data_IF_954172989268
#
_entry.id   IF_954172989268
#
_cell.length_a   1.000
_cell.length_b   1.000
_cell.length_c   1.000
_cell.angle_alpha   90.00
_cell.angle_beta   90.00
_cell.angle_gamma   90.00
#
_symmetry.space_group_name_H-M   'P 1'
#
loop_
_entity.id
_entity.type
_entity.pdbx_description
1 polymer ?
#
# COMPACT_ATOMS: atom_id res chain seq x y z
N UNK A 1 -13.22 14.91 -8.66
CA UNK A 1 -13.11 13.36 -7.65
C UNK A 1 -12.09 13.38 -7.11
N UNK A 2 -10.66 13.64 -7.35
CA UNK A 2 -9.33 13.14 -6.77
C UNK A 2 -9.33 14.04 -4.88
N UNK A 3 -9.90 15.32 -5.58
CA UNK A 3 -10.05 15.92 -4.45
C UNK A 3 -10.77 15.88 -2.97
N UNK A 4 -11.19 15.04 -3.18
CA UNK A 4 -12.96 14.31 -2.07
C UNK A 4 -11.95 12.95 -1.55
N UNK A 5 -11.21 12.47 -2.14
CA UNK A 5 -10.38 11.27 -1.51
C UNK A 5 -9.04 11.80 -1.15
N UNK A 6 -8.32 12.39 -1.40
CA UNK A 6 -7.16 12.77 -0.47
C UNK A 6 -7.65 13.49 1.05
N UNK A 7 -8.74 14.01 0.76
CA UNK A 7 -9.10 14.83 2.24
C UNK A 7 -9.69 13.76 3.03
N UNK A 8 -10.34 12.99 2.93
CA UNK A 8 -10.42 11.66 3.81
C UNK A 8 -9.71 10.84 3.99
N UNK A 9 -8.14 10.79 3.16
CA UNK A 9 -7.07 9.95 3.36
C UNK A 9 -6.28 10.76 4.49
N UNK A 10 -6.37 11.84 4.52
CA UNK A 10 -5.65 12.92 5.25
C UNK A 10 -6.22 12.87 6.80
N UNK A 11 -7.89 12.78 6.61
CA UNK A 11 -8.79 13.16 7.71
C UNK A 11 -8.67 11.78 8.44
N UNK A 12 -8.77 10.46 7.79
CA UNK A 12 -8.60 9.15 8.46
C UNK A 12 -7.28 8.79 8.93
N UNK A 13 -6.24 8.89 7.76
CA UNK A 13 -4.44 8.83 9.08
C UNK A 13 -4.55 9.77 10.11
N UNK A 14 -5.04 10.92 10.08
CA UNK A 14 -5.01 11.68 11.30
C UNK A 14 -5.51 10.98 12.33
N UNK A 15 -6.80 10.59 11.81
CA UNK A 15 -7.88 10.56 13.25
C UNK A 15 -6.93 8.85 13.68
N UNK A 16 -6.44 8.45 12.77
CA UNK A 16 -6.15 7.00 13.33
C UNK A 16 -4.40 7.06 13.78
N UNK A 17 -3.38 8.19 13.78
CA UNK A 17 -2.61 8.75 14.38
C UNK A 17 -2.89 9.22 15.95
N UNK A 18 -3.77 10.02 16.04
CA UNK A 18 -4.77 10.01 17.52
C UNK A 18 -5.07 9.36 17.99
N UNK A 19 -5.63 8.00 17.63
CA UNK A 19 -5.96 6.76 17.83
C UNK A 19 -5.20 6.05 18.86
N UNK A 20 -4.10 5.82 17.70
CA UNK A 20 -2.56 4.68 18.44
C UNK A 20 -2.22 5.71 19.14
N UNK A 21 -1.75 7.10 19.06
CA UNK A 21 -1.04 7.91 20.25
C UNK A 21 -1.80 7.68 21.57
N UNK A 22 -3.33 8.22 21.40
CA UNK A 22 -3.98 7.77 22.86
C UNK A 22 -4.38 5.92 23.50
N UNK A 23 -4.10 5.13 22.85
CA UNK A 23 -4.13 3.86 23.13
C UNK A 23 -2.56 3.40 23.52
N UNK A 24 -1.58 4.51 22.74
CA UNK A 24 0.00 4.30 23.59
C UNK A 24 -0.04 5.15 24.94
N UNK A 25 -0.77 6.30 24.97
CA UNK A 25 -1.09 6.85 26.73
C UNK A 25 -1.96 5.58 27.75
N UNK A 26 -3.27 5.06 27.36
CA UNK A 26 -3.52 4.48 27.60
C UNK A 26 -3.06 2.94 28.10
N UNK A 27 -1.64 2.27 27.69
CA UNK A 27 -1.26 1.34 27.40
C UNK A 27 -0.19 0.98 28.63
N UNK A 28 0.01 2.22 28.95
CA UNK A 28 0.87 2.72 30.37
C UNK A 28 0.15 2.68 31.37
N UNK A 29 -1.25 2.72 31.65
CA UNK A 29 -1.46 2.88 33.08
C UNK A 29 -2.53 1.40 33.35
N UNK A 30 -2.01 0.24 32.12
CA UNK A 30 -2.97 -1.12 33.09
C UNK A 30 -1.49 -1.98 32.91
N UNK A 31 -0.99 -2.00 33.27
CA UNK A 31 -0.29 -3.45 34.04
C UNK A 31 -0.82 -3.91 35.03
N UNK A 32 -2.04 -4.51 35.07
CA UNK A 32 -2.65 -5.44 35.71
C UNK A 32 -2.91 -7.19 34.89
N UNK A 33 -1.81 -7.90 35.89
CA UNK A 33 -1.77 -9.06 35.19
C UNK A 33 -3.95 -10.02 34.75
N UNK A 34 -4.21 -10.44 34.01
CA UNK A 34 -5.38 -11.66 33.53
C UNK A 34 -4.68 -12.44 32.42
N UNK A 35 -4.89 -13.86 32.59
CA UNK A 35 -4.76 -15.39 31.71
C UNK A 35 -5.74 -15.59 30.32
N UNK A 36 -4.77 -16.22 29.79
CA UNK A 36 -5.59 -17.39 28.94
C UNK A 36 -5.80 -16.84 27.19
N UNK A 37 -5.46 -18.40 26.77
CA UNK A 37 -5.77 -18.43 25.07
C UNK A 37 -5.35 -17.18 24.08
N UNK A 38 -3.95 -17.22 23.96
CA UNK A 38 -4.14 -17.26 22.41
C UNK A 38 -3.72 -18.54 21.42
N UNK A 39 -5.19 -18.42 21.16
CA UNK A 39 -4.61 -18.95 19.76
C UNK A 39 -4.09 -17.56 18.54
N UNK A 40 -2.82 -17.81 17.85
CA UNK A 40 -2.19 -16.93 17.25
C UNK A 40 -2.31 -17.37 15.89
N UNK A 41 -3.03 -16.46 14.83
CA UNK A 41 -3.40 -16.68 13.72
C UNK A 41 -2.20 -17.43 12.65
N UNK A 42 -1.22 -17.80 13.42
CA UNK A 42 0.00 -18.68 13.01
C UNK A 42 -0.35 -19.68 13.20
N UNK A 43 -1.29 -20.40 14.18
CA UNK A 43 -1.55 -21.79 14.28
C UNK A 43 -2.28 -22.52 13.17
N UNK A 44 -3.42 -21.59 12.53
CA UNK A 44 -4.61 -21.97 11.64
C UNK A 44 -3.40 -22.72 10.56
N UNK A 45 -2.59 -22.18 10.08
CA UNK A 45 -1.72 -22.59 8.72
C UNK A 45 -0.36 -23.30 8.69
N UNK A 46 -0.90 -24.28 10.36
CA UNK A 46 0.18 -25.13 10.42
C UNK A 46 -0.41 -26.44 9.94
N UNK A 47 -2.05 -26.62 9.97
CA UNK A 47 -2.60 -27.98 10.16
C UNK A 47 -2.77 -28.83 8.83
N UNK A 48 -2.69 -28.07 7.67
CA UNK A 48 -3.36 -28.48 6.15
C UNK A 48 -2.28 -28.77 5.13
N UNK A 49 -1.49 -29.21 5.69
CA UNK A 49 -0.33 -29.89 4.66
C UNK A 49 -0.11 -31.42 4.80
N UNK A 50 -0.56 -32.31 4.39
CA UNK A 50 -0.59 -33.92 3.91
C UNK A 50 1.09 -33.79 3.21
N UNK A 51 2.03 -34.92 3.56
CA UNK A 51 3.40 -35.17 3.30
C UNK A 51 3.33 -35.24 1.53
N UNK A 52 3.79 -34.23 0.95
CA UNK A 52 4.21 -33.81 -0.57
C UNK A 52 3.64 -32.97 -0.68
N UNK A 53 2.90 -31.56 -0.25
CA UNK A 53 2.93 -30.16 -0.76
C UNK A 53 3.76 -29.78 -0.48
N UNK A 54 4.61 -28.80 -1.88
CA UNK A 54 5.74 -27.71 -1.35
C UNK A 54 5.39 -26.43 -1.12
N UNK A 55 6.02 -26.33 0.60
CA UNK A 55 5.65 -25.03 0.67
C UNK A 55 5.88 -23.70 -0.12
N UNK A 56 4.83 -22.76 -0.11
CA UNK A 56 5.07 -21.37 -0.75
C UNK A 56 6.33 -21.04 -0.46
N UNK A 57 7.15 -20.78 -1.63
CA UNK A 57 8.56 -19.82 -1.74
C UNK A 57 7.81 -18.61 -1.88
N UNK A 58 8.68 -18.02 -0.12
CA UNK A 58 8.57 -17.04 -0.28
C UNK A 58 9.51 -16.12 -0.88
N UNK A 59 9.28 -14.80 -1.24
CA UNK A 59 10.28 -14.18 -2.51
C UNK A 59 11.53 -13.55 -1.28
N UNK A 60 11.61 -13.57 -0.21
CA UNK A 60 12.53 -13.24 1.05
C UNK A 60 13.66 -14.67 1.02
N UNK A 61 13.25 -15.67 0.87
CA UNK A 61 14.02 -16.66 0.74
C UNK A 61 14.87 -16.97 -0.59
N UNK A 62 14.54 -16.18 -1.50
CA UNK A 62 15.35 -16.48 -2.31
C UNK A 62 16.16 -15.26 -2.99
N UNK A 63 15.95 -14.18 -2.02
CA UNK A 63 16.90 -12.86 -2.53
C UNK A 63 18.06 -12.77 -1.66
N UNK A 64 17.73 -13.58 -0.39
CA UNK A 64 18.72 -13.31 0.91
C UNK A 64 19.51 -13.63 1.46
N UNK A 65 20.38 -13.79 1.62
CA UNK A 65 21.68 -14.53 1.69
C UNK A 65 23.28 -13.95 3.07
N UNK A 66 23.39 -14.37 4.15
CA UNK A 66 24.11 -13.57 4.63
C UNK A 66 25.82 -14.07 3.72
N UNK A 67 26.06 -12.61 3.64
CA UNK A 67 27.59 -12.43 2.37
C UNK A 67 28.76 -13.49 2.72
N UNK A 68 29.00 -13.45 4.33
CA UNK A 68 30.03 -14.62 4.72
C UNK A 68 29.82 -15.61 4.69
N UNK A 69 28.38 -16.67 4.80
CA UNK A 69 27.81 -17.69 5.59
C UNK A 69 26.74 -18.63 4.35
N UNK A 70 26.93 -18.18 3.58
CA UNK A 70 25.30 -18.21 2.80
C UNK A 70 23.89 -18.07 3.31
N UNK A 71 24.10 -18.44 4.76
CA UNK A 71 23.21 -18.63 5.77
C UNK A 71 21.47 -18.00 5.56
N UNK A 72 20.72 -18.56 5.38
CA UNK A 72 18.83 -17.92 5.18
C UNK A 72 19.11 -16.79 6.61
N UNK A 73 18.16 -15.94 6.08
CA UNK A 73 17.54 -14.93 7.11
C UNK A 73 17.10 -15.52 8.44
N UNK A 74 17.57 -15.61 9.59
CA UNK A 74 16.63 -16.03 10.91
C UNK A 74 15.07 -15.66 10.91
N UNK A 75 14.13 -16.66 10.97
CA UNK A 75 12.84 -16.35 11.27
C UNK A 75 12.03 -15.35 11.98
N UNK A 76 12.44 -15.19 13.62
CA UNK A 76 12.47 -13.96 14.38
C UNK A 76 12.77 -12.72 13.30
N UNK A 77 13.73 -12.64 12.84
CA UNK A 77 14.22 -11.21 12.43
C UNK A 77 13.38 -10.89 10.52
N UNK A 78 13.07 -12.04 9.97
CA UNK A 78 12.13 -11.83 9.06
C UNK A 78 10.74 -11.40 10.05
N UNK A 79 10.44 -11.63 10.55
CA UNK A 79 9.07 -11.56 11.40
C UNK A 79 9.40 -9.77 11.57
N UNK A 80 10.51 -9.66 12.49
CA UNK A 80 10.34 -8.18 12.78
C UNK A 80 10.44 -7.33 11.62
N UNK A 81 11.20 -7.34 10.64
CA UNK A 81 11.35 -6.70 9.70
C UNK A 81 9.83 -6.45 9.02
N UNK A 82 9.41 -7.82 8.52
CA UNK A 82 7.50 -7.53 7.76
C UNK A 82 7.16 -6.69 8.76
N UNK A 83 6.98 -6.92 10.11
CA UNK A 83 6.55 -5.73 11.70
C UNK A 83 6.52 -4.56 11.04
N UNK A 84 7.86 -3.92 10.75
CA UNK A 84 8.75 -2.86 10.49
C UNK A 84 7.81 -2.14 9.77
N UNK A 85 7.27 -2.82 8.87
CA UNK A 85 6.89 -1.77 7.39
C UNK A 85 5.20 -1.20 7.71
N UNK A 86 5.01 -1.24 9.12
CA UNK A 86 3.72 -0.48 9.80
C UNK A 86 4.78 0.49 10.41
N UNK A 87 5.52 1.05 10.91
CA UNK A 87 6.59 1.82 11.69
C UNK A 87 6.31 2.82 10.49
N UNK A 88 5.41 3.56 11.53
CA UNK A 88 5.36 4.99 11.03
C UNK A 88 4.37 5.76 9.67
N UNK A 89 3.52 4.53 9.18
CA UNK A 89 2.40 5.25 8.09
C UNK A 89 1.86 5.69 8.01
N UNK A 90 1.62 6.96 9.20
CA UNK A 90 1.09 8.06 9.14
C UNK A 90 1.79 9.10 8.54
N UNK A 91 2.89 9.68 9.34
CA UNK A 91 3.80 10.39 9.21
C UNK A 91 4.47 10.08 7.56
N UNK A 92 5.12 9.00 7.06
CA UNK A 92 5.36 8.27 5.90
C UNK A 92 4.82 9.05 4.44
N UNK A 93 3.31 9.04 4.59
CA UNK A 93 2.48 8.93 3.70
C UNK A 93 1.33 10.44 4.17
N UNK A 94 1.25 11.58 4.92
CA UNK A 94 0.91 12.39 5.22
C UNK A 94 2.16 13.42 4.65
N UNK A 95 3.29 13.44 4.92
CA UNK A 95 4.16 14.57 4.32
C UNK A 95 4.54 14.71 2.46
N UNK A 96 4.26 13.35 2.34
CA UNK A 96 3.70 13.04 0.49
C UNK A 96 2.27 14.02 0.22
N UNK A 97 1.40 14.06 1.32
CA UNK A 97 0.33 14.54 0.83
C UNK A 97 0.54 16.30 1.16
N UNK A 98 1.00 16.49 2.06
CA UNK A 98 1.84 18.47 1.88
C UNK A 98 1.98 18.27 0.86
N UNK A 99 3.06 17.88 0.01
CA UNK A 99 3.60 18.28 -0.36
C UNK A 99 3.10 17.96 -2.32
N UNK A 100 2.11 17.13 -2.38
CA UNK A 100 1.55 17.18 -3.36
C UNK A 100 0.18 18.53 -3.31
N UNK A 101 -0.23 18.38 -2.08
CA UNK A 101 -0.93 19.48 -2.13
C UNK A 101 -0.49 20.80 -2.81
N UNK A 102 0.63 21.31 -1.96
CA UNK A 102 1.35 22.47 -1.87
C UNK A 102 1.73 22.77 -3.33
N UNK A 103 2.17 21.33 -4.44
CA UNK A 103 2.25 21.52 -5.63
C UNK A 103 1.16 21.65 -6.45
N UNK A 104 -0.43 20.98 -5.93
CA UNK A 104 -1.27 21.22 -6.81
C UNK A 104 -1.63 23.00 -6.69
N UNK A 105 -1.33 23.46 -5.52
CA UNK A 105 -1.65 25.05 -5.02
C UNK A 105 -1.14 25.68 -5.80
N UNK A 106 0.19 25.67 -5.67
CA UNK A 106 1.10 26.07 -6.48
C UNK A 106 0.89 26.67 -8.17
N UNK A 107 0.62 25.47 -8.53
CA UNK A 107 0.09 25.87 -9.96
C UNK A 107 -0.99 25.41 -10.27
N UNK A 108 -2.22 25.78 -9.27
CA UNK A 108 -3.61 26.36 -9.44
C UNK A 108 -3.94 27.84 -9.41
N UNK A 109 -3.08 28.00 -8.37
CA UNK A 109 -3.23 29.47 -7.94
C UNK A 109 -1.68 29.63 -7.59
N UNK A 110 -1.74 31.06 -8.13
CA UNK A 110 -0.53 32.15 -7.69
C UNK A 110 -0.46 32.99 -6.57
N UNK A 111 -0.31 31.98 -5.55
CA UNK A 111 -0.22 32.78 -4.09
C UNK A 111 0.67 33.07 -3.82
N UNK A 112 0.72 34.39 -3.19
CA UNK A 112 1.40 35.68 -2.76
C UNK A 112 2.94 35.00 -1.75
N UNK A 113 2.89 33.93 -1.11
CA UNK A 113 3.67 33.27 -0.35
C UNK A 113 3.72 32.17 -0.47
N UNK A 114 4.42 31.14 -1.48
CA UNK A 114 4.39 30.03 -1.25
C UNK A 114 5.03 29.15 0.20
N UNK A 115 5.89 29.90 0.83
CA UNK A 115 6.26 29.40 2.19
C UNK A 115 4.55 29.35 3.35
N UNK A 116 4.27 30.14 3.62
CA UNK A 116 2.90 30.49 3.98
C UNK A 116 1.66 29.06 3.70
N UNK A 117 1.97 28.68 2.29
CA UNK A 117 1.00 27.88 1.88
C UNK A 117 2.03 26.49 2.78
N UNK A 118 2.79 26.26 2.32
CA UNK A 118 3.59 25.17 3.19
C UNK A 118 3.18 25.34 4.84
N UNK A 119 3.56 26.25 5.55
CA UNK A 119 3.01 26.26 7.09
C UNK A 119 1.67 25.92 7.20
N UNK A 120 0.70 26.54 6.58
CA UNK A 120 -0.63 26.43 6.94
C UNK A 120 -0.98 24.75 6.52
N UNK A 121 -0.51 23.69 5.37
CA UNK A 121 -0.71 22.49 5.38
C UNK A 121 -0.10 21.47 6.40
N UNK A 122 1.22 22.17 6.53
CA UNK A 122 1.91 21.32 7.74
C UNK A 122 0.81 21.13 8.90
N UNK A 123 0.46 22.36 9.41
CA UNK A 123 -0.22 22.51 10.67
C UNK A 123 -1.02 22.03 10.36
N UNK A 124 -2.20 21.91 9.55
CA UNK A 124 -3.50 21.16 8.84
C UNK A 124 -3.46 19.89 8.97
N UNK A 125 -2.47 19.38 8.27
CA UNK A 125 -2.40 18.01 7.36
C UNK A 125 -1.49 17.44 8.88
N UNK A 126 -0.35 17.64 8.89
CA UNK A 126 0.96 16.83 9.90
C UNK A 126 0.41 16.70 11.28
N UNK A 127 -0.24 18.26 12.14
CA UNK A 127 -0.08 18.98 13.04
C UNK A 127 0.64 18.88 13.85
N UNK A 128 2.42 19.59 13.24
CA UNK A 128 3.57 19.75 13.27
C UNK A 128 3.74 21.17 12.47
N UNK A 129 4.12 22.06 13.34
CA UNK A 129 3.92 23.34 12.18
C UNK A 129 5.58 23.70 11.51
N UNK A 130 5.64 23.84 10.28
CA UNK A 130 6.94 24.13 9.39
C UNK A 130 7.67 25.11 10.68
N UNK A 131 9.13 24.97 10.61
CA UNK A 131 9.94 25.82 11.10
C UNK A 131 10.18 26.71 10.67
N UNK A 132 9.86 27.93 11.87
CA UNK A 132 9.94 29.62 11.43
C UNK A 132 11.13 29.65 10.18
N UNK A 133 11.24 30.96 9.25
CA UNK A 133 12.09 31.46 8.51
C UNK A 133 12.54 30.19 7.54
N UNK A 134 12.21 28.65 8.04
CA UNK A 134 12.79 27.98 6.33
C UNK A 134 11.81 28.51 5.21
N UNK A 135 12.08 27.27 4.05
CA UNK A 135 11.44 27.82 2.90
C UNK A 135 11.75 26.73 1.77
N UNK A 136 10.56 25.47 2.43
CA UNK A 136 10.35 24.03 1.66
C UNK A 136 10.60 24.33 0.17
N UNK A 137 9.51 25.53 -0.30
CA UNK A 137 8.88 25.06 -1.43
C UNK A 137 10.20 25.58 -2.60
N UNK A 138 11.23 26.31 -2.14
CA UNK A 138 12.49 26.85 -2.52
C UNK A 138 13.38 25.85 -2.82
N UNK A 139 13.18 25.53 -1.73
CA UNK A 139 14.26 23.79 -2.01
C UNK A 139 13.72 22.51 -2.86
N UNK A 140 12.40 22.24 -3.07
CA UNK A 140 11.22 21.69 -3.59
C UNK A 140 12.03 21.04 -5.38
N UNK A 141 12.57 20.74 -5.36
CA UNK A 141 12.88 20.09 -6.67
C UNK A 141 11.80 19.94 -7.87
N UNK A 142 11.03 19.10 -7.58
CA UNK A 142 9.71 18.80 -7.98
C UNK A 142 8.68 20.08 -8.86
N UNK A 143 9.09 21.01 -8.11
CA UNK A 143 8.34 22.25 -8.67
C UNK A 143 9.12 22.45 -9.77
N UNK A 144 10.24 22.95 -9.72
CA UNK A 144 10.84 23.11 -11.28
C UNK A 144 11.88 22.06 -12.47
N UNK A 145 10.91 21.05 -12.06
CA UNK A 145 11.83 19.75 -13.02
C UNK A 145 10.47 19.19 -13.73
N UNK A 146 10.42 18.03 -14.48
CA UNK A 146 9.16 17.77 -15.10
C UNK A 146 8.06 16.99 -14.29
N UNK A 147 8.39 17.03 -12.99
CA UNK A 147 6.66 17.01 -11.99
C UNK A 147 6.54 17.75 -11.37
N UNK A 148 6.23 19.21 -12.42
CA UNK A 148 5.41 20.29 -12.25
C UNK A 148 3.79 19.70 -11.96
N UNK A 149 3.20 20.25 -11.26
CA UNK A 149 1.50 19.81 -10.98
C UNK A 149 1.70 18.14 -10.84
N UNK A 150 2.50 17.48 -10.55
CA UNK A 150 2.34 15.53 -10.74
C UNK A 150 2.55 15.27 -9.42
N UNK A 151 3.13 16.34 -8.58
CA UNK A 151 3.83 15.09 -7.30
C UNK A 151 2.65 14.55 -6.22
N UNK A 152 1.22 14.18 -6.89
CA UNK A 152 0.70 13.40 -6.11
C UNK A 152 0.43 11.88 -7.10
N UNK A 153 1.24 11.79 -7.61
CA UNK A 153 1.71 10.77 -8.84
C UNK A 153 2.11 9.41 -7.85
N UNK A 154 2.80 9.76 -7.43
CA UNK A 154 3.67 8.72 -6.69
C UNK A 154 2.38 7.85 -5.76
N UNK A 155 1.69 9.06 -4.25
CA UNK A 155 0.58 8.36 -3.88
C UNK A 155 -0.68 7.52 -4.96
N UNK A 156 -1.05 8.47 -5.86
CA UNK A 156 -1.90 7.49 -6.71
C UNK A 156 -1.42 6.35 -7.49
N UNK A 157 -0.35 5.70 -7.58
CA UNK A 157 0.50 5.08 -8.44
C UNK A 157 0.58 3.80 -6.93
N UNK A 158 0.72 4.12 -5.82
CA UNK A 158 1.14 3.27 -4.70
C UNK A 158 -0.23 2.49 -4.23
N UNK A 159 -1.45 3.68 -4.36
CA UNK A 159 -2.89 3.34 -3.95
C UNK A 159 -3.42 1.67 -5.17
N UNK A 160 -3.00 2.08 -6.28
CA UNK A 160 -3.39 1.10 -7.21
C UNK A 160 -2.26 -0.04 -7.17
N UNK A 161 -1.77 0.23 -7.32
CA UNK A 161 -0.44 -1.06 -6.98
C UNK A 161 -0.78 -1.60 -5.40
N UNK A 162 -1.34 -1.43 -4.91
CA UNK A 162 -1.19 -2.03 -3.57
C UNK A 162 -3.05 -2.86 -3.81
N UNK A 163 -4.04 -2.02 -4.35
CA UNK A 163 -5.38 -2.59 -4.98
C UNK A 163 -5.15 -4.14 -6.21
N UNK A 164 -4.15 -3.48 -6.84
CA UNK A 164 -4.29 -5.13 -7.49
C UNK A 164 -3.56 -6.21 -7.41
N UNK A 165 -2.08 -5.45 -6.34
CA UNK A 165 -1.45 -6.70 -5.50
C UNK A 165 -2.39 -7.37 -4.30
N UNK A 166 -2.95 -6.77 -3.81
CA UNK A 166 -3.93 -7.24 -2.86
C UNK A 166 -5.26 -8.18 -3.38
N UNK A 167 -5.84 -7.38 -4.47
CA UNK A 167 -6.77 -8.33 -5.48
C UNK A 167 -6.19 -9.63 -6.03
N UNK A 168 -5.49 -9.39 -6.99
CA UNK A 168 -4.99 -10.65 -7.63
C UNK A 168 -3.23 -11.08 -7.36
N UNK A 169 -2.47 -10.81 -6.56
CA UNK A 169 -1.37 -11.49 -5.94
C UNK A 169 -1.66 -12.40 -4.86
N UNK A 170 -2.19 -11.33 -3.88
CA UNK A 170 -2.17 -12.12 -2.44
C UNK A 170 -2.83 -13.01 -2.18
N UNK A 171 -4.20 -13.37 -3.04
CA UNK A 171 -5.04 -14.64 -2.98
C UNK A 171 -4.02 -16.18 -3.46
N UNK A 172 -3.55 -15.90 -4.20
CA UNK A 172 -3.14 -16.79 -5.07
C UNK A 172 -1.34 -16.72 -4.81
N UNK A 173 -0.83 -16.73 -3.56
CA UNK A 173 0.61 -16.35 -3.49
C UNK A 173 1.38 -16.11 -4.28
N UNK A 174 2.06 -15.23 -4.32
CA UNK A 174 3.23 -14.16 -4.95
C UNK A 174 3.78 -14.84 -5.92
N UNK A 175 4.39 -16.25 -5.94
CA UNK A 175 5.08 -17.04 -6.50
C UNK A 175 4.60 -18.19 -6.60
N UNK A 176 3.12 -18.53 -6.81
CA UNK A 176 2.43 -20.38 -7.02
C UNK A 176 2.84 -20.65 -8.29
N UNK A 177 3.99 -21.09 -8.45
CA UNK A 177 4.17 -21.35 -10.14
C UNK A 177 3.26 -22.86 -9.93
N UNK A 178 1.72 -22.96 -9.97
CA UNK A 178 1.06 -23.72 -10.37
C UNK A 178 0.71 -23.65 -12.09
N UNK A 179 1.70 -24.27 -13.20
CA UNK A 179 1.22 -23.73 -14.54
C UNK A 179 -0.28 -24.84 -14.36
N UNK A 180 -1.12 -23.79 -14.70
CA UNK A 180 -2.36 -24.51 -16.03
C UNK A 180 -2.19 -24.48 -17.27
N UNK A 181 -2.11 -25.54 -18.01
CA UNK A 181 -2.67 -25.44 -19.11
C UNK A 181 -3.65 -25.45 -19.97
N UNK A 182 -3.59 -24.58 -20.76
CA UNK A 182 -4.50 -23.86 -21.58
C UNK A 182 -5.56 -24.75 -22.19
N UNK A 183 -6.23 -25.39 -21.90
CA UNK A 183 -7.39 -26.36 -22.92
C UNK A 183 -8.00 -24.83 -24.13
N UNK A 184 -7.47 -25.29 -25.02
CA UNK A 184 -8.52 -24.23 -26.03
C UNK A 184 -9.85 -24.26 -26.03
N UNK A 185 -10.30 -23.11 -26.15
CA UNK A 185 -11.79 -22.62 -26.90
C UNK A 185 -12.91 -22.65 -25.13
N UNK A 186 -12.39 -22.78 -24.16
CA UNK A 186 -13.43 -22.44 -23.09
C UNK A 186 -13.81 -21.01 -22.69
N UNK A 187 -14.97 -20.54 -22.03
CA UNK A 187 -15.18 -18.97 -21.88
C UNK A 187 -14.52 -19.10 -20.32
N UNK A 188 -14.23 -17.57 -20.03
CA UNK A 188 -13.77 -16.85 -18.84
C UNK A 188 -14.00 -17.64 -17.52
N UNK A 189 -13.26 -17.81 -17.00
CA UNK A 189 -13.30 -18.93 -15.62
C UNK A 189 -14.15 -17.98 -14.80
N UNK A 190 -15.20 -17.96 -14.22
CA UNK A 190 -15.81 -17.54 -12.93
C UNK A 190 -15.33 -17.76 -11.88
N UNK A 191 -15.13 -16.51 -10.98
CA UNK A 191 -14.89 -16.18 -9.91
C UNK A 191 -13.65 -18.08 -9.59
N UNK A 192 -13.03 -18.05 -9.75
CA UNK A 192 -12.16 -19.14 -9.37
C UNK A 192 -10.49 -18.71 -9.07
N UNK A 193 -9.64 -18.82 -8.04
CA UNK A 193 -8.61 -18.44 -8.24
C UNK A 193 -7.93 -18.83 -9.12
N UNK A 194 -7.29 -18.17 -9.82
CA UNK A 194 -6.22 -18.16 -10.84
C UNK A 194 -4.56 -18.77 -10.13
N UNK A 195 -4.10 -19.52 -11.01
CA UNK A 195 -2.59 -19.60 -10.29
C UNK A 195 -1.62 -18.32 -10.59
N UNK A 196 -0.96 -17.76 -9.59
CA UNK A 196 0.17 -16.79 -9.63
C UNK A 196 0.70 -16.62 -11.09
N UNK A 197 1.05 -17.31 -11.79
CA UNK A 197 1.96 -17.15 -12.89
C UNK A 197 1.13 -17.08 -13.95
N UNK A 198 -0.55 -17.53 -14.28
CA UNK A 198 -1.44 -16.94 -14.75
C UNK A 198 -1.67 -14.94 -14.52
N UNK A 199 -1.68 -14.92 -13.51
CA UNK A 199 -1.69 -13.56 -13.13
C UNK A 199 -0.82 -12.44 -13.40
N UNK A 200 0.95 -13.32 -13.29
CA UNK A 200 1.89 -13.00 -13.66
C UNK A 200 1.69 -12.66 -15.42
N UNK A 201 1.57 -13.25 -16.19
CA UNK A 201 1.58 -13.51 -17.57
C UNK A 201 0.22 -12.42 -17.88
N UNK A 202 -1.01 -12.12 -17.24
CA UNK A 202 -1.70 -11.26 -17.07
C UNK A 202 -1.36 -10.03 -16.66
N UNK A 203 -0.81 -9.54 -16.15
CA UNK A 203 0.25 -8.44 -15.53
C UNK A 203 1.04 -7.78 -16.83
N UNK A 204 1.59 -9.04 -16.98
CA UNK A 204 2.58 -8.55 -18.37
C UNK A 204 1.60 -8.29 -19.96
N UNK A 205 0.59 -9.06 -20.22
CA UNK A 205 0.00 -8.69 -21.25
C UNK A 205 -1.11 -6.95 -21.04
N UNK A 206 -1.66 -6.87 -20.09
CA UNK A 206 -2.70 -5.58 -19.84
C UNK A 206 -1.55 -4.63 -19.30
N UNK A 207 -0.72 -4.49 -18.22
CA UNK A 207 0.18 -3.67 -17.86
C UNK A 207 1.13 -3.33 -18.69
N UNK A 208 1.90 -4.59 -18.89
CA UNK A 208 3.62 -4.18 -18.81
C UNK A 208 3.75 -4.00 -21.04
N UNK A 209 3.20 -4.47 -21.34
CA UNK A 209 3.06 -5.07 -22.63
C UNK A 209 2.28 -3.74 -23.66
N UNK A 210 1.44 -2.86 -23.54
CA UNK A 210 0.84 -1.58 -23.86
C UNK A 210 1.88 -0.47 -23.84
N UNK A 211 2.44 -0.28 -22.72
CA UNK A 211 3.50 0.92 -22.74
C UNK A 211 2.54 2.05 -22.44
N UNK A 212 3.30 2.89 -23.11
CA UNK A 212 2.13 4.32 -22.99
C UNK A 212 1.17 4.26 -24.46
N UNK A 213 0.87 2.94 -25.04
CA UNK A 213 -0.05 2.74 -26.10
C UNK A 213 -1.85 3.00 -25.63
N UNK A 214 -1.89 2.95 -24.71
CA UNK A 214 -3.34 2.51 -23.80
C UNK A 214 -3.33 3.52 -22.40
N UNK A 215 -4.59 3.73 -22.40
CA UNK A 215 -4.81 5.09 -21.28
C UNK A 215 -4.40 3.48 -19.47
N UNK A 216 -3.80 4.26 -18.74
CA UNK A 216 -3.54 3.92 -17.99
C UNK A 216 -4.75 3.31 -16.96
N UNK A 217 -5.61 3.90 -16.56
CA UNK A 217 -6.60 3.89 -16.00
C UNK A 217 -7.90 2.65 -16.48
N UNK A 218 -7.62 2.81 -17.88
CA UNK A 218 -8.38 1.77 -18.62
C UNK A 218 -7.53 0.31 -18.30
N UNK A 219 -6.27 0.11 -18.53
CA UNK A 219 -4.84 -0.60 -18.33
C UNK A 219 -5.26 -1.49 -17.02
N UNK A 220 -5.13 -0.64 -15.98
CA UNK A 220 -5.31 -1.24 -14.59
C UNK A 220 -7.28 -1.93 -14.45
N UNK A 221 -8.36 -1.53 -15.15
CA UNK A 221 -9.37 -1.68 -15.18
C UNK A 221 -9.53 -2.73 -15.77
N UNK A 222 -8.90 -3.36 -16.84
CA UNK A 222 -8.71 -4.57 -17.72
C UNK A 222 -8.19 -5.39 -16.96
N UNK A 223 -7.05 -5.01 -16.06
CA UNK A 223 -6.42 -6.20 -14.97
C UNK A 223 -7.10 -6.68 -13.74
N UNK A 224 -8.21 -5.50 -12.91
CA UNK A 224 -8.37 -6.05 -12.01
C UNK A 224 -9.76 -6.77 -12.73
N UNK A 225 -10.25 -6.21 -13.56
CA UNK A 225 -11.61 -6.81 -14.20
C UNK A 225 -12.79 -5.67 -13.44
N UNK A 226 -12.48 -5.04 -12.68
CA UNK A 226 -13.39 -3.97 -11.91
C UNK A 226 -12.76 -2.20 -11.86
N UNK A 227 -13.35 -1.22 -11.59
CA UNK A 227 -12.54 0.16 -11.19
C UNK A 227 -12.14 -0.02 -10.10
N UNK A 228 -10.58 0.19 -9.73
CA UNK A 228 -9.71 0.27 -8.61
C UNK A 228 -10.41 1.48 -7.49
N UNK A 229 -9.83 0.86 -6.66
CA UNK A 229 -10.36 1.55 -4.68
C UNK A 229 -8.96 1.55 -4.78
N UNK A 230 -9.30 2.58 -2.96
CA UNK A 230 -8.25 2.22 -2.03
C UNK A 230 -8.43 1.88 -1.35
N UNK A 231 -9.55 0.33 -0.72
CA UNK A 231 -9.55 -0.22 0.11
C UNK A 231 -8.39 -0.97 0.66
N UNK A 232 -7.82 -1.79 -0.76
CA UNK A 232 -6.64 -2.66 -0.09
C UNK A 232 -5.73 -1.82 0.51
N UNK A 233 -5.27 -0.56 0.03
CA UNK A 233 -3.90 0.81 0.40
C UNK A 233 -4.51 0.56 1.98
N UNK A 234 -5.87 1.56 2.07
CA UNK A 234 -6.33 1.49 3.61
C UNK A 234 -6.22 0.40 4.44
N UNK A 235 -6.73 -0.31 3.98
CA UNK A 235 -6.27 -2.11 4.67
C UNK A 235 -5.13 -2.28 5.22
N UNK A 236 -4.25 -1.77 4.36
CA UNK A 236 -2.66 -2.23 4.22
C UNK A 236 -1.75 -1.46 4.98
N UNK A 237 -2.70 -0.10 5.76
CA UNK A 237 -2.23 0.62 6.61
C UNK A 237 -2.50 0.41 8.12
N UNK A 238 -3.19 -0.37 8.43
CA UNK A 238 -4.11 -0.54 9.16
C UNK A 238 -5.51 0.26 9.61
N UNK A 239 -6.33 0.59 8.54
CA UNK A 239 -7.21 1.65 8.45
C UNK A 239 -8.23 0.88 8.13
N UNK A 240 -9.54 1.27 9.07
CA UNK A 240 -10.76 0.92 8.55
C UNK A 240 -11.29 1.07 7.46
N UNK A 241 -12.03 0.25 6.45
CA UNK A 241 -13.00 0.56 5.27
C UNK A 241 -14.21 0.67 5.77
N UNK A 242 -15.34 1.47 6.07
CA UNK A 242 -16.84 1.54 5.92
C UNK A 242 -17.07 0.66 4.72
N UNK A 243 -18.28 0.05 4.40
CA UNK A 243 -19.64 -0.03 3.65
C UNK A 243 -19.08 -1.43 2.08
N UNK A 244 -17.72 -2.56 2.72
CA UNK A 244 -17.90 -3.43 1.74
C UNK A 244 -19.03 -4.17 1.47
N UNK A 245 -19.70 -4.09 0.94
CA UNK A 245 -20.22 -5.50 0.68
C UNK A 245 -19.21 -6.26 -0.37
N UNK A 246 -19.31 -7.62 0.12
CA UNK A 246 -18.78 -8.63 -0.65
C UNK A 246 -18.74 -8.66 -2.17
N UNK A 247 -17.62 -8.88 -3.32
CA UNK A 247 -17.91 -8.79 -4.48
C UNK A 247 -18.85 -9.98 -4.79
N UNK A 248 -20.00 -9.63 -5.15
CA UNK A 248 -20.57 -10.49 -5.50
C UNK A 248 -20.10 -11.27 -6.65
N UNK A 249 -20.06 -12.96 -6.30
CA UNK A 249 -20.01 -14.03 -6.97
C UNK A 249 -20.63 -13.86 -7.85
#
# INVERSE_FOLDING_TARGET
>A
MVFSGSIHLAASVRASHLSVAEGLKNSNERKGTLPATQVTAADENQRALGPGASRPVKPWHCCLSWWGTGNAIPQDLLGKLIKSWLANPGLFHLCPIILAKLDQALHMQTPSYPAQENARLCEEILGVPATPGTHLPATFGHLAGSYDAHSYGYLCSEVYTTDTFHTLFKQDGVLSGKAHTLTEGGAPPSCSPAPSQQVAMDYRSCILRPGGSKDAKGMVKLFLGCDPTQDAFLLSKGLQVEGCKPPAC
#
